data_IF_828430943315
#
_entry.id   IF_828430943315
#
_cell.length_a   1.000
_cell.length_b   1.000
_cell.length_c   1.000
_cell.angle_alpha   90.00
_cell.angle_beta   90.00
_cell.angle_gamma   90.00
#
_symmetry.space_group_name_H-M   'P 1'
#
loop_
_entity.id
_entity.type
_entity.pdbx_description
1 polymer ?
#
# COMPACT_ATOMS: atom_id res chain seq x y z
N UNK A 1 -36.07 -41.45 -40.23
CA UNK A 1 -36.19 -40.37 -39.45
C UNK A 1 -35.37 -40.24 -38.34
N UNK A 2 -35.01 -41.29 -37.77
CA UNK A 2 -34.70 -40.91 -36.50
C UNK A 2 -33.30 -41.27 -36.32
N UNK A 3 -32.32 -41.42 -37.08
CA UNK A 3 -31.06 -41.41 -37.30
C UNK A 3 -30.73 -39.38 -37.60
N UNK A 4 -31.42 -38.66 -37.82
CA UNK A 4 -31.52 -37.22 -37.92
C UNK A 4 -31.74 -36.20 -37.30
N UNK A 5 -32.43 -37.13 -36.02
CA UNK A 5 -32.75 -36.01 -34.79
C UNK A 5 -31.62 -36.27 -34.00
N UNK A 6 -31.30 -37.31 -33.74
CA UNK A 6 -29.93 -37.27 -32.67
C UNK A 6 -29.15 -36.75 -32.93
N UNK A 7 -28.56 -36.76 -34.48
CA UNK A 7 -27.41 -35.44 -34.84
C UNK A 7 -27.67 -34.22 -34.51
N UNK A 8 -29.05 -33.67 -34.54
CA UNK A 8 -29.62 -31.92 -34.05
C UNK A 8 -29.37 -32.20 -32.61
N UNK A 9 -29.33 -32.41 -31.26
CA UNK A 9 -29.51 -33.16 -30.53
C UNK A 9 -28.12 -32.97 -29.88
N UNK A 10 -26.92 -33.84 -30.67
CA UNK A 10 -25.52 -33.82 -30.04
C UNK A 10 -24.93 -32.37 -30.64
N UNK A 11 -25.18 -31.72 -32.02
CA UNK A 11 -24.90 -30.61 -32.29
C UNK A 11 -25.30 -29.25 -31.12
N UNK A 12 -26.62 -29.26 -30.78
CA UNK A 12 -26.85 -28.30 -29.10
C UNK A 12 -26.30 -28.74 -28.28
N UNK A 13 -25.60 -29.85 -28.00
CA UNK A 13 -25.38 -30.05 -26.69
C UNK A 13 -23.94 -29.57 -26.83
N UNK A 14 -23.09 -29.42 -28.28
CA UNK A 14 -21.70 -29.39 -28.42
C UNK A 14 -21.74 -27.70 -28.13
N UNK A 15 -23.34 -26.95 -29.12
CA UNK A 15 -23.17 -25.79 -29.07
C UNK A 15 -23.23 -25.12 -27.80
N UNK A 16 -23.71 -25.66 -26.81
CA UNK A 16 -24.20 -25.76 -25.54
C UNK A 16 -22.87 -25.80 -24.74
N UNK A 17 -21.92 -26.55 -24.85
CA UNK A 17 -20.74 -26.76 -23.68
C UNK A 17 -19.66 -25.81 -24.82
N UNK A 18 -19.56 -25.28 -26.04
CA UNK A 18 -18.79 -24.26 -26.34
C UNK A 18 -18.60 -22.69 -26.20
N UNK A 19 -20.43 -22.58 -25.66
CA UNK A 19 -20.71 -21.58 -25.25
C UNK A 19 -20.42 -21.29 -23.86
N UNK A 20 -20.47 -22.37 -22.99
CA UNK A 20 -20.34 -22.37 -21.54
C UNK A 20 -18.92 -22.24 -21.37
N UNK A 21 -17.91 -22.84 -21.96
CA UNK A 21 -16.32 -22.56 -22.17
C UNK A 21 -16.16 -21.40 -22.12
N UNK A 22 -16.60 -20.97 -23.64
CA UNK A 22 -16.14 -19.34 -23.71
C UNK A 22 -16.49 -18.06 -22.52
N UNK A 23 -17.87 -18.61 -21.83
CA UNK A 23 -18.03 -17.79 -20.78
C UNK A 23 -17.37 -17.56 -19.77
N UNK A 24 -16.69 -18.58 -19.47
CA UNK A 24 -15.90 -19.15 -18.63
C UNK A 24 -14.50 -18.36 -18.47
N UNK A 25 -14.25 -18.36 -19.76
CA UNK A 25 -13.11 -17.53 -20.15
C UNK A 25 -12.83 -16.53 -20.05
N UNK A 26 -14.06 -15.59 -20.20
CA UNK A 26 -14.29 -14.05 -20.05
C UNK A 26 -14.20 -13.78 -18.55
N UNK A 27 -14.55 -14.65 -17.49
CA UNK A 27 -13.92 -14.09 -16.08
C UNK A 27 -12.60 -14.25 -15.61
N UNK A 28 -11.76 -14.45 -16.67
CA UNK A 28 -10.26 -14.24 -16.26
C UNK A 28 -10.07 -12.96 -15.57
N UNK A 29 -10.04 -12.53 -14.28
CA UNK A 29 -9.46 -11.41 -13.73
C UNK A 29 -8.45 -10.97 -14.18
N UNK A 30 -7.97 -9.91 -14.95
CA UNK A 30 -6.90 -9.13 -16.04
C UNK A 30 -6.49 -8.78 -14.03
N UNK A 31 -5.63 -8.83 -13.67
CA UNK A 31 -4.36 -9.18 -12.66
C UNK A 31 -3.73 -7.95 -13.80
N UNK A 32 -3.55 -6.59 -12.70
CA UNK A 32 -3.03 -5.47 -13.41
C UNK A 32 -1.59 -5.33 -12.48
N UNK A 33 -0.69 -5.23 -13.04
CA UNK A 33 1.02 -5.42 -12.46
C UNK A 33 0.99 -3.28 -12.44
N UNK A 34 1.02 -2.79 -11.50
CA UNK A 34 0.96 -1.52 -11.05
C UNK A 34 2.75 -1.54 -10.16
N UNK A 35 3.13 -0.08 -10.68
CA UNK A 35 4.64 0.27 -9.72
C UNK A 35 3.51 1.04 -9.06
N UNK A 36 4.38 0.70 -7.56
CA UNK A 36 4.21 1.85 -6.69
C UNK A 36 5.63 2.55 -6.31
N UNK A 37 5.31 3.93 -6.63
CA UNK A 37 6.31 5.25 -6.11
C UNK A 37 6.33 5.48 -5.29
N UNK A 38 7.18 5.39 -4.41
CA UNK A 38 7.53 6.20 -3.04
C UNK A 38 8.83 6.93 -2.87
N UNK A 39 8.88 8.25 -2.76
CA UNK A 39 9.67 9.23 -2.04
C UNK A 39 10.03 9.23 -0.92
N UNK A 40 11.25 9.34 -0.63
CA UNK A 40 12.15 9.15 0.74
C UNK A 40 13.44 10.03 0.68
N UNK A 41 13.64 10.65 1.74
CA UNK A 41 14.75 11.72 2.01
C UNK A 41 15.78 10.92 1.64
N UNK A 42 16.73 11.57 0.49
CA UNK A 42 18.00 10.99 0.60
C UNK A 42 18.59 10.54 1.62
N UNK A 43 19.53 9.31 1.54
CA UNK A 43 20.42 9.13 2.52
C UNK A 43 19.64 8.90 3.94
N UNK A 44 18.43 8.65 4.06
CA UNK A 44 17.31 7.99 5.07
C UNK A 44 16.72 6.93 4.50
N UNK A 45 17.21 5.91 4.24
CA UNK A 45 16.09 4.85 3.16
C UNK A 45 16.29 3.90 4.68
N UNK A 46 17.14 3.87 5.68
CA UNK A 46 16.91 2.78 7.02
C UNK A 46 16.06 3.63 7.63
N UNK A 47 16.12 4.39 7.95
CA UNK A 47 15.03 5.28 8.61
C UNK A 47 13.64 5.12 8.07
N UNK A 48 13.24 4.65 7.11
CA UNK A 48 12.36 4.55 6.47
C UNK A 48 11.82 3.16 6.39
N UNK A 49 12.94 2.06 6.97
CA UNK A 49 13.17 0.50 6.03
C UNK A 49 11.48 -0.20 6.67
N UNK A 50 10.92 0.40 8.50
CA UNK A 50 9.98 -0.27 8.32
C UNK A 50 8.61 0.11 7.65
N UNK A 51 8.68 1.22 6.98
CA UNK A 51 7.76 1.54 6.16
C UNK A 51 7.93 0.80 4.51
N UNK A 52 9.09 0.73 4.11
CA UNK A 52 9.37 -0.09 3.13
C UNK A 52 8.85 -0.96 2.99
N UNK A 53 9.26 -1.89 4.51
CA UNK A 53 9.22 -3.18 4.54
C UNK A 53 7.57 -3.50 4.60
N UNK A 54 6.56 -2.79 5.13
CA UNK A 54 5.20 -2.74 5.03
C UNK A 54 4.29 -2.53 3.85
N UNK A 55 4.93 -2.13 3.40
CA UNK A 55 4.63 -1.93 1.23
C UNK A 55 4.78 -2.89 0.68
N UNK A 56 6.09 -3.50 0.84
CA UNK A 56 6.72 -4.60 0.32
C UNK A 56 6.27 -5.49 0.49
N UNK A 57 5.30 -5.65 1.87
CA UNK A 57 4.51 -7.07 2.17
C UNK A 57 3.08 -7.22 2.09
N UNK A 58 3.11 -6.05 1.75
CA UNK A 58 1.42 -5.50 1.49
C UNK A 58 1.16 -6.09 0.13
N UNK A 59 2.05 -5.60 -1.20
CA UNK A 59 2.58 -5.86 -2.61
C UNK A 59 2.48 -7.86 -2.39
N UNK A 60 3.48 -8.14 -1.59
CA UNK A 60 3.93 -9.50 -2.12
C UNK A 60 2.47 -10.42 -1.81
N UNK A 61 1.32 -9.63 -1.17
CA UNK A 61 0.47 -10.44 -1.05
C UNK A 61 -0.84 -9.84 -1.95
N UNK A 62 -0.85 -8.96 -2.73
CA UNK A 62 -1.68 -8.60 -3.34
C UNK A 62 -1.67 -9.41 -4.69
N UNK A 63 -2.73 -9.68 -5.15
CA UNK A 63 -3.08 -10.67 -6.58
C UNK A 63 -2.50 -9.58 -7.60
N UNK A 64 -1.22 -9.70 -7.97
CA UNK A 64 -0.64 -9.41 -9.49
C UNK A 64 0.44 -9.43 -9.69
N UNK A 65 1.57 -9.11 -10.36
CA UNK A 65 2.79 -8.85 -10.70
C UNK A 65 3.14 -7.43 -10.15
N UNK A 66 3.23 -7.04 -8.41
CA UNK A 66 3.42 -5.48 -8.71
C UNK A 66 4.37 -5.03 -8.02
N UNK A 67 5.08 -4.08 -8.34
CA UNK A 67 6.12 -3.81 -7.93
C UNK A 67 6.14 -2.04 -6.80
N UNK A 68 7.42 -2.33 -5.96
CA UNK A 68 8.10 -1.09 -5.23
C UNK A 68 9.00 -0.75 -5.75
N UNK A 69 8.91 1.05 -6.53
CA UNK A 69 10.65 1.74 -6.45
C UNK A 69 10.55 2.90 -5.37
N UNK A 70 11.49 2.85 -4.85
CA UNK A 70 11.90 3.52 -3.26
C UNK A 70 13.11 4.68 -4.41
N UNK A 71 12.22 6.24 -4.34
CA UNK A 71 12.99 7.32 -4.65
C UNK A 71 13.45 7.68 -4.12
N UNK A 72 14.80 8.28 -3.58
CA UNK A 72 15.83 8.56 -3.28
C UNK A 72 15.98 10.23 -3.63
N UNK A 73 15.19 11.06 -2.97
CA UNK A 73 14.99 12.22 -3.10
C UNK A 73 15.57 13.47 -2.49
N UNK A 74 16.70 14.79 -3.21
CA UNK A 74 17.15 15.24 -2.10
C UNK A 74 16.52 16.80 -1.70
N UNK A 75 16.40 16.84 -0.41
CA UNK A 75 15.68 18.01 0.15
C UNK A 75 13.96 17.73 -0.20
N UNK A 76 13.57 16.15 0.46
CA UNK A 76 12.40 16.19 0.78
C UNK A 76 11.66 16.26 2.04
N UNK A 77 10.45 17.23 1.61
CA UNK A 77 9.86 17.91 2.45
C UNK A 77 8.32 17.05 2.11
N UNK A 78 7.57 16.94 3.55
CA UNK A 78 6.21 16.51 3.57
C UNK A 78 5.32 17.29 2.67
N UNK A 79 5.26 18.45 2.55
CA UNK A 79 4.92 19.43 1.55
C UNK A 79 5.04 18.80 0.16
N UNK A 80 6.50 19.08 -0.28
CA UNK A 80 6.24 18.33 -1.81
C UNK A 80 6.43 17.17 -1.95
N UNK A 81 6.38 15.92 -0.94
CA UNK A 81 6.02 14.89 -1.14
C UNK A 81 4.15 14.85 -1.78
N UNK A 82 3.77 15.42 -0.89
CA UNK A 82 2.38 16.07 -1.45
C UNK A 82 2.04 16.23 -2.91
N UNK A 83 3.19 17.59 -3.39
CA UNK A 83 3.22 17.76 -4.48
C UNK A 83 3.55 17.02 -5.23
N UNK A 84 4.31 16.00 -4.99
CA UNK A 84 5.18 14.83 -6.34
C UNK A 84 3.65 13.73 -6.12
N UNK A 85 2.65 13.62 -5.23
CA UNK A 85 1.59 12.62 -5.54
C UNK A 85 0.68 13.68 -6.56
N UNK A 86 -0.04 15.08 -6.21
CA UNK A 86 -0.53 15.75 -7.37
C UNK A 86 -0.21 15.25 -8.33
N UNK A 87 0.94 15.46 -8.82
CA UNK A 87 1.77 15.63 -9.75
C UNK A 87 1.68 14.04 -10.89
N UNK A 88 1.62 12.90 -9.91
CA UNK A 88 1.74 11.82 -10.60
C UNK A 88 3.25 11.40 -10.47
N UNK A 89 4.05 12.03 -10.01
CA UNK A 89 5.89 11.71 -9.88
C UNK A 89 5.50 10.25 -8.68
N UNK A 90 4.87 10.54 -7.86
CA UNK A 90 5.05 9.44 -6.99
C UNK A 90 3.56 9.34 -6.77
N UNK A 91 3.01 7.77 -6.30
CA UNK A 91 1.51 7.30 -6.57
C UNK A 91 1.49 6.78 -5.01
N UNK A 92 2.32 7.05 -4.19
CA UNK A 92 2.07 6.87 -2.83
C UNK A 92 3.02 7.39 -1.94
N UNK A 93 2.89 7.84 -0.50
CA UNK A 93 3.43 8.74 0.41
C UNK A 93 3.43 8.27 1.96
N UNK A 94 4.13 8.43 2.42
CA UNK A 94 4.07 8.25 4.41
C UNK A 94 3.54 9.59 4.49
N UNK A 95 2.85 10.13 4.91
CA UNK A 95 2.56 11.41 5.87
C UNK A 95 2.03 10.97 7.28
N UNK A 96 2.33 11.92 7.86
CA UNK A 96 1.36 11.98 9.36
C UNK A 96 0.19 12.60 9.37
N UNK A 97 -0.93 12.03 10.39
CA UNK A 97 -2.35 12.23 10.11
C UNK A 97 -2.59 13.68 9.87
N UNK A 98 -3.50 13.89 9.01
CA UNK A 98 -3.90 15.18 8.43
C UNK A 98 -5.68 15.36 8.11
N UNK A 99 -6.81 15.63 8.46
CA UNK A 99 -8.04 15.62 8.36
C UNK A 99 -8.09 16.07 6.74
N UNK A 100 -7.59 16.56 6.16
CA UNK A 100 -7.42 17.50 4.94
C UNK A 100 -7.24 16.92 3.76
N UNK A 101 -5.99 15.67 3.89
CA UNK A 101 -5.39 14.99 2.88
C UNK A 101 -6.49 13.74 2.73
N UNK A 102 -7.56 13.39 3.48
CA UNK A 102 -8.50 12.39 3.23
C UNK A 102 -9.49 12.79 2.04
N UNK A 103 -9.94 13.85 2.24
CA UNK A 103 -10.21 14.87 1.02
C UNK A 103 -9.54 14.64 -0.53
N UNK A 104 -8.45 14.47 -0.51
CA UNK A 104 -7.77 14.72 -1.80
C UNK A 104 -6.79 13.58 -2.00
N UNK A 105 -6.43 12.45 -0.48
CA UNK A 105 -5.84 11.25 -1.16
C UNK A 105 -6.89 9.84 -0.66
N UNK A 106 -6.34 9.04 -1.23
CA UNK A 106 -6.97 7.49 -0.45
C UNK A 106 -6.14 7.51 0.79
N UNK A 107 -6.17 7.58 1.95
CA UNK A 107 -5.55 7.08 3.01
C UNK A 107 -5.83 5.79 3.47
N UNK A 108 -4.76 5.14 3.78
CA UNK A 108 -4.40 3.97 3.95
C UNK A 108 -3.81 3.66 5.72
N UNK A 109 -5.06 3.51 6.84
CA UNK A 109 -4.39 3.36 8.09
C UNK A 109 -3.85 2.09 8.21
N UNK A 110 -2.73 2.64 9.16
CA UNK A 110 -1.47 1.57 9.19
C UNK A 110 -0.71 2.06 10.34
N UNK A 111 -0.92 1.05 11.63
CA UNK A 111 -0.20 1.41 12.84
C UNK A 111 1.33 1.54 12.81
N UNK A 112 2.08 2.31 12.42
CA UNK A 112 3.19 2.15 12.51
C UNK A 112 3.75 2.16 13.53
N UNK A 113 3.12 2.99 14.91
CA UNK A 113 4.21 3.01 15.79
C UNK A 113 3.89 1.39 17.08
N UNK A 114 3.23 0.55 16.13
CA UNK A 114 2.57 -1.07 16.69
C UNK A 114 1.80 -0.58 18.39
N UNK A 115 1.09 0.95 18.43
CA UNK A 115 0.90 0.89 19.76
C UNK A 115 1.93 2.21 20.57
N UNK A 116 2.90 2.43 20.09
CA UNK A 116 3.75 3.64 21.09
C UNK A 116 3.26 4.22 21.28
N UNK A 117 2.69 5.21 20.20
CA UNK A 117 2.26 6.55 20.29
C UNK A 117 1.20 6.85 21.62
N UNK A 118 0.75 5.74 22.31
CA UNK A 118 -0.03 6.13 23.48
C UNK A 118 1.05 6.20 24.80
N UNK A 119 2.09 5.65 24.65
CA UNK A 119 3.62 5.87 25.72
C UNK A 119 3.99 6.93 26.18
N UNK A 120 3.90 7.16 27.47
CA UNK A 120 4.36 8.47 27.39
C UNK A 120 6.08 8.36 28.30
N UNK A 121 7.02 8.34 27.77
CA UNK A 121 7.98 8.04 27.87
C UNK A 121 8.99 9.68 28.45
N UNK A 122 9.34 9.72 29.73
CA UNK A 122 10.16 10.77 29.85
C UNK A 122 11.47 10.58 29.70
N UNK A 123 12.51 10.44 28.37
CA UNK A 123 13.41 10.61 27.89
C UNK A 123 14.73 11.65 28.63
N UNK A 124 15.12 11.55 29.56
CA UNK A 124 16.29 12.65 29.72
C UNK A 124 18.03 11.74 29.09
N UNK A 125 18.82 12.87 29.15
CA UNK A 125 20.57 12.86 29.48
C UNK A 125 20.87 12.21 30.15
N UNK A 126 22.33 11.55 30.53
CA UNK A 126 22.71 10.89 31.30
C UNK A 126 23.20 11.48 32.22
N UNK A 127 23.59 12.62 31.62
CA UNK A 127 24.45 13.95 32.76
C UNK A 127 23.59 14.32 32.84
N UNK A 128 22.03 14.91 32.97
CA UNK A 128 21.49 15.60 33.61
C UNK A 128 20.56 15.01 34.46
N UNK A 129 20.65 13.72 35.15
CA UNK A 129 19.70 12.91 35.31
C UNK A 129 19.80 13.64 37.05
N UNK A 130 20.94 13.59 37.91
CA UNK A 130 21.13 14.46 38.93
C UNK A 130 20.32 15.20 39.78
N UNK A 131 20.46 16.21 38.19
CA UNK A 131 19.63 17.65 38.10
C UNK A 131 18.36 17.21 38.34
N UNK A 132 17.71 16.80 37.67
CA UNK A 132 16.09 16.33 37.36
C UNK A 132 15.74 15.37 38.18
N UNK A 133 16.81 14.38 39.11
CA UNK A 133 16.46 14.00 39.73
C UNK A 133 15.98 14.58 41.31
N UNK A 134 16.38 15.80 41.76
CA UNK A 134 15.79 16.66 42.44
C UNK A 134 13.97 17.39 42.11
N UNK A 135 14.03 17.24 40.79
CA UNK A 135 12.76 17.72 40.55
C UNK A 135 11.39 16.61 41.00
N UNK A 136 10.70 17.66 41.84
CA UNK A 136 8.87 16.43 42.67
C UNK A 136 8.00 16.87 42.27
N UNK A 137 7.56 17.87 41.38
CA UNK A 137 6.73 18.32 40.51
C UNK A 137 6.89 18.99 39.30
N UNK A 138 6.09 18.99 38.50
CA UNK A 138 5.93 19.59 37.30
C UNK A 138 4.59 21.21 37.65
N UNK A 139 4.59 21.42 38.78
CA UNK A 139 3.50 22.62 38.87
C UNK A 139 4.19 24.17 37.98
#
# INVERSE_FOLDING_TARGET
WCLKNMRKGFDRLIGGVVILVLFAFGMVSTVSAETFRMAVPKGSEDNFAFQIGAIRLAIANAPGEHQLEVLSVERLTQTRGLTMLRSGEINVIFAGYNPDFSEEFLQVDFPITRGLQGYRLFVIRADTQASLMRVKSLE
#
